data_IF_448632450763
#
_entry.id   IF_448632450763
#
_cell.length_a   1.000
_cell.length_b   1.000
_cell.length_c   1.000
_cell.angle_alpha   90.00
_cell.angle_beta   90.00
_cell.angle_gamma   90.00
#
_symmetry.space_group_name_H-M   'P 1'
#
loop_
_entity.id
_entity.type
_entity.pdbx_description
1 polymer ?
#
# COMPACT_ATOMS: atom_id res chain seq x y z
N UNK A 1 61.19 -6.08 0.57
CA UNK A 1 61.91 -5.84 -0.48
C UNK A 1 60.69 -5.71 -1.25
N UNK A 2 60.07 -4.63 -1.29
CA UNK A 2 58.94 -3.83 -1.69
C UNK A 2 59.12 -4.17 -3.85
N UNK A 3 57.98 -4.58 -4.21
CA UNK A 3 58.17 -5.01 -5.79
C UNK A 3 57.26 -3.53 -6.23
N UNK A 4 58.13 -3.32 -7.37
CA UNK A 4 58.13 -2.25 -8.15
C UNK A 4 56.90 -1.73 -8.33
N UNK A 5 56.63 -0.79 -8.77
CA UNK A 5 55.05 -0.35 -9.52
C UNK A 5 55.46 -0.36 -10.63
N UNK A 6 53.62 -1.58 -11.21
CA UNK A 6 53.75 -1.39 -12.75
C UNK A 6 53.59 -0.06 -13.31
N UNK A 7 54.58 0.42 -14.31
CA UNK A 7 54.55 1.39 -15.32
C UNK A 7 53.48 1.03 -16.75
N UNK A 8 52.54 2.13 -16.10
CA UNK A 8 51.67 1.98 -17.42
C UNK A 8 51.68 3.78 -18.35
N UNK A 9 51.89 2.95 -19.37
CA UNK A 9 52.35 3.98 -20.49
C UNK A 9 50.91 4.04 -21.07
N UNK A 10 50.22 5.29 -21.33
CA UNK A 10 49.57 5.00 -22.66
C UNK A 10 50.46 5.61 -24.00
N UNK A 11 49.64 5.36 -25.29
CA UNK A 11 50.49 5.39 -26.16
C UNK A 11 49.07 6.40 -27.37
N UNK A 12 49.47 6.93 -27.86
CA UNK A 12 48.45 7.73 -29.17
C UNK A 12 49.09 7.12 -30.28
N UNK A 13 48.54 6.51 -30.77
CA UNK A 13 48.35 6.12 -32.09
C UNK A 13 48.40 7.49 -33.15
N UNK A 14 49.06 7.40 -34.47
CA UNK A 14 48.85 8.30 -35.27
C UNK A 14 47.35 8.49 -35.93
N UNK A 15 46.17 8.14 -35.50
CA UNK A 15 44.86 8.52 -35.64
C UNK A 15 43.97 9.65 -35.64
N UNK A 16 43.43 9.73 -37.06
CA UNK A 16 42.76 10.87 -37.28
C UNK A 16 41.86 11.46 -36.26
N UNK A 17 41.23 10.58 -35.27
CA UNK A 17 40.90 10.67 -33.53
C UNK A 17 41.69 11.06 -32.99
N UNK A 18 42.92 10.51 -32.92
CA UNK A 18 44.31 11.15 -31.74
C UNK A 18 44.49 12.06 -32.21
N UNK A 19 44.71 12.21 -33.09
CA UNK A 19 45.23 13.60 -33.31
C UNK A 19 44.25 14.92 -33.54
N UNK A 20 43.16 14.69 -33.58
CA UNK A 20 42.21 15.40 -32.79
C UNK A 20 41.79 15.68 -32.02
N UNK A 21 42.01 14.50 -30.57
CA UNK A 21 41.94 15.05 -29.49
C UNK A 21 43.31 15.82 -29.14
N UNK A 22 44.35 15.24 -29.30
CA UNK A 22 45.56 16.36 -29.32
C UNK A 22 45.97 17.43 -29.38
N UNK A 23 44.86 17.76 -30.46
CA UNK A 23 44.80 19.02 -31.14
C UNK A 23 44.08 19.85 -30.02
N UNK A 24 42.60 19.36 -29.88
CA UNK A 24 41.77 20.02 -28.50
C UNK A 24 42.51 19.98 -27.44
N UNK A 25 43.26 19.23 -26.77
CA UNK A 25 43.79 19.41 -25.68
C UNK A 25 44.57 20.04 -25.58
N UNK A 26 45.80 20.30 -26.47
CA UNK A 26 46.75 21.29 -26.90
C UNK A 26 46.21 22.90 -27.19
N UNK A 27 44.81 23.13 -27.24
CA UNK A 27 43.78 24.03 -27.57
C UNK A 27 43.42 24.47 -26.07
N UNK A 28 43.14 23.62 -25.45
CA UNK A 28 42.80 23.65 -24.18
C UNK A 28 43.42 24.40 -22.94
N UNK A 29 44.72 24.24 -23.24
CA UNK A 29 46.33 23.96 -22.38
C UNK A 29 46.40 25.53 -22.49
N UNK A 30 46.25 25.54 -23.75
CA UNK A 30 46.54 27.12 -24.22
C UNK A 30 45.76 27.91 -23.91
N UNK A 31 44.65 27.86 -23.58
CA UNK A 31 43.64 28.85 -23.05
C UNK A 31 43.82 28.92 -21.57
N UNK A 32 44.23 27.53 -21.28
CA UNK A 32 44.57 27.42 -19.25
C UNK A 32 45.55 27.11 -18.95
N UNK A 33 46.97 27.59 -18.75
CA UNK A 33 47.90 27.16 -18.31
C UNK A 33 48.22 26.52 -17.03
N UNK A 34 46.99 26.72 -16.21
CA UNK A 34 47.33 26.30 -14.71
C UNK A 34 46.64 24.90 -15.05
N UNK A 35 45.80 24.36 -16.13
CA UNK A 35 45.60 22.45 -16.06
C UNK A 35 46.92 22.24 -16.98
N UNK A 36 47.15 20.63 -16.42
CA UNK A 36 47.62 19.60 -16.86
C UNK A 36 46.88 18.67 -17.53
N UNK A 37 47.67 17.75 -18.74
CA UNK A 37 46.44 17.08 -19.06
C UNK A 37 46.36 15.67 -18.19
N UNK A 38 46.85 15.66 -17.28
CA UNK A 38 46.31 14.79 -16.03
C UNK A 38 45.50 15.55 -15.09
N UNK A 39 45.07 16.47 -15.02
CA UNK A 39 43.92 17.33 -14.64
C UNK A 39 43.00 16.90 -15.41
N UNK A 40 43.22 17.80 -16.83
CA UNK A 40 41.93 17.22 -17.91
C UNK A 40 41.38 15.77 -18.04
N UNK A 41 42.49 14.65 -18.14
CA UNK A 41 42.29 13.62 -18.17
C UNK A 41 41.37 13.06 -15.84
N UNK A 42 41.56 13.61 -15.17
CA UNK A 42 40.95 13.32 -14.25
C UNK A 42 39.09 13.63 -14.16
N UNK A 43 39.28 14.90 -14.57
CA UNK A 43 38.03 15.81 -14.96
C UNK A 43 37.19 14.71 -15.83
N UNK A 44 37.80 14.63 -17.25
CA UNK A 44 37.23 13.66 -17.86
C UNK A 44 36.64 12.65 -17.44
N UNK A 45 37.37 11.41 -16.72
CA UNK A 45 37.08 10.61 -15.92
C UNK A 45 35.73 10.79 -14.61
N UNK A 46 36.17 11.65 -13.92
CA UNK A 46 35.26 11.95 -13.26
C UNK A 46 34.11 12.84 -13.86
N UNK A 47 33.60 13.00 -14.97
CA UNK A 47 32.20 13.39 -15.82
C UNK A 47 32.07 12.15 -16.18
N UNK A 48 32.64 11.16 -16.81
CA UNK A 48 32.14 10.23 -16.97
C UNK A 48 31.83 8.93 -16.02
N UNK A 49 32.40 9.10 -14.73
CA UNK A 49 32.24 8.31 -13.17
C UNK A 49 30.50 8.89 -13.48
N UNK A 50 30.66 10.30 -13.21
CA UNK A 50 29.22 10.78 -12.60
C UNK A 50 28.16 10.22 -13.74
N UNK A 51 28.59 11.03 -14.77
CA UNK A 51 27.52 10.14 -15.83
C UNK A 51 27.18 9.00 -16.03
N UNK A 52 27.76 7.66 -15.85
CA UNK A 52 27.33 6.46 -15.32
C UNK A 52 26.30 6.63 -13.99
N UNK A 53 26.75 6.94 -13.33
CA UNK A 53 25.86 6.42 -11.83
C UNK A 53 24.79 7.52 -11.81
N UNK A 54 24.95 8.71 -12.69
CA UNK A 54 23.56 9.67 -12.81
C UNK A 54 22.30 9.05 -13.69
N UNK A 55 23.24 8.34 -14.72
CA UNK A 55 22.17 7.38 -15.81
C UNK A 55 21.50 6.32 -14.61
N UNK A 56 22.01 5.50 -13.74
CA UNK A 56 21.37 4.52 -13.11
C UNK A 56 20.53 4.97 -12.40
N UNK A 57 20.84 5.92 -11.39
CA UNK A 57 20.12 6.84 -10.40
C UNK A 57 18.72 7.56 -11.06
N UNK A 58 19.16 8.02 -12.31
CA UNK A 58 17.29 8.27 -12.92
C UNK A 58 16.54 6.99 -13.53
N UNK A 59 17.11 5.84 -13.52
CA UNK A 59 16.18 4.89 -13.66
C UNK A 59 15.89 4.32 -12.62
N UNK A 60 16.28 4.15 -11.71
CA UNK A 60 15.56 3.97 -10.47
C UNK A 60 14.46 5.13 -9.76
N UNK A 61 14.55 6.29 -10.02
CA UNK A 61 13.48 7.07 -9.75
C UNK A 61 12.36 6.75 -10.34
N UNK A 62 12.72 7.04 -11.54
CA UNK A 62 11.51 6.67 -12.44
C UNK A 62 10.97 5.67 -12.37
N UNK A 63 11.20 4.27 -11.47
CA UNK A 63 10.93 3.43 -11.22
C UNK A 63 9.97 3.46 -10.03
N UNK A 64 10.51 4.60 -9.03
CA UNK A 64 10.01 5.00 -8.20
C UNK A 64 8.77 5.22 -7.94
N UNK A 65 8.94 6.50 -9.06
CA UNK A 65 8.35 7.43 -9.55
C UNK A 65 6.26 6.47 -10.20
N UNK A 66 6.60 5.62 -10.76
CA UNK A 66 5.90 4.59 -11.32
C UNK A 66 5.09 3.99 -9.91
N UNK A 67 5.58 3.22 -9.29
CA UNK A 67 5.36 2.75 -7.71
C UNK A 67 5.01 3.19 -6.84
N UNK A 68 4.68 4.93 -7.18
CA UNK A 68 4.11 5.73 -5.98
C UNK A 68 3.23 6.35 -6.38
N UNK A 69 2.82 6.40 -7.87
CA UNK A 69 1.61 6.36 -8.88
C UNK A 69 0.92 5.52 -9.02
N UNK A 70 1.73 4.23 -9.00
CA UNK A 70 0.59 2.87 -9.43
C UNK A 70 -0.34 2.51 -7.49
N UNK A 71 0.76 2.82 -6.49
CA UNK A 71 0.00 3.43 -5.15
C UNK A 71 -1.02 4.30 -4.92
N UNK A 72 -0.94 5.28 -5.68
CA UNK A 72 -2.11 6.38 -5.18
C UNK A 72 -3.33 5.71 -5.76
N UNK A 73 -3.08 5.18 -7.38
CA UNK A 73 -4.54 4.85 -8.03
C UNK A 73 -4.96 3.71 -7.29
N UNK A 74 -4.26 2.73 -6.70
CA UNK A 74 -4.75 1.27 -5.55
C UNK A 74 -5.83 2.56 -4.59
N UNK A 75 -5.18 3.17 -3.76
CA UNK A 75 -5.37 4.10 -2.30
C UNK A 75 -6.49 4.78 -3.21
N UNK A 76 -6.91 5.42 -4.48
CA UNK A 76 -7.81 5.80 -4.95
C UNK A 76 -9.22 4.59 -5.23
N UNK A 77 -8.80 3.59 -5.67
CA UNK A 77 -9.84 2.68 -5.81
C UNK A 77 -10.25 1.72 -4.20
N UNK A 78 -9.14 2.00 -3.66
CA UNK A 78 -9.61 1.19 -2.09
C UNK A 78 -10.68 2.13 -1.18
N UNK A 79 -10.77 3.98 -1.31
CA UNK A 79 -11.16 4.74 -0.89
C UNK A 79 -12.55 4.72 -1.76
N UNK A 80 -12.70 4.48 -3.08
CA UNK A 80 -14.19 4.41 -4.05
C UNK A 80 -15.07 3.08 -3.41
N UNK A 81 -13.96 1.83 -2.87
CA UNK A 81 -14.69 0.64 -2.87
C UNK A 81 -15.20 1.02 -1.73
N UNK A 82 -14.86 1.86 -0.61
CA UNK A 82 -15.15 1.90 0.83
C UNK A 82 -16.23 2.54 0.80
N UNK A 83 -16.72 3.90 0.01
CA UNK A 83 -17.61 4.74 -0.06
C UNK A 83 -18.46 4.40 -1.00
N UNK A 84 -18.73 3.56 -1.92
CA UNK A 84 -19.73 2.63 -1.98
C UNK A 84 -20.42 1.54 -1.70
N UNK A 85 -19.57 0.87 -0.80
CA UNK A 85 -20.37 0.20 0.21
C UNK A 85 -20.79 0.67 1.31
N UNK A 86 -19.81 1.61 1.62
CA UNK A 86 -20.72 2.19 3.38
C UNK A 86 -22.18 2.90 2.85
N UNK A 87 -22.11 3.62 1.20
CA UNK A 87 -23.56 3.93 0.74
C UNK A 87 -24.63 2.95 0.58
N UNK A 88 -24.00 1.71 0.28
CA UNK A 88 -25.00 0.29 -0.08
C UNK A 88 -25.08 0.08 1.19
N UNK A 89 -24.58 -0.39 1.84
CA UNK A 89 -24.91 -0.60 3.57
C UNK A 89 -26.05 0.08 4.42
N UNK A 90 -26.04 1.44 3.95
CA UNK A 90 -26.53 2.49 4.39
C UNK A 90 -28.19 2.66 3.72
N UNK A 91 -28.06 2.29 2.52
CA UNK A 91 -29.00 2.38 1.67
C UNK A 91 -30.07 0.77 1.83
N UNK A 92 -29.37 0.00 2.67
CA UNK A 92 -30.11 -1.50 3.11
C UNK A 92 -30.44 -1.20 4.20
N UNK A 93 -30.12 -0.54 5.16
CA UNK A 93 -30.38 -0.23 6.53
C UNK A 93 -31.40 0.93 6.44
N UNK A 94 -31.80 1.62 5.10
CA UNK A 94 -32.87 2.51 5.22
C UNK A 94 -34.39 2.08 4.96
N UNK A 95 -33.75 1.00 3.96
CA UNK A 95 -35.19 -0.11 3.39
C UNK A 95 -35.55 -0.68 4.19
N UNK A 96 -34.55 -1.35 5.45
CA UNK A 96 -35.09 -2.10 6.36
C UNK A 96 -35.65 -1.27 7.68
N UNK A 97 -35.57 -0.31 7.55
CA UNK A 97 -36.31 0.98 8.63
C UNK A 97 -37.61 1.13 8.57
N UNK A 98 -37.40 1.66 6.10
CA UNK A 98 -38.90 1.54 5.83
C UNK A 98 -39.63 -0.23 6.66
N UNK A 99 -39.51 -0.66 5.69
CA UNK A 99 -40.03 -1.82 6.52
C UNK A 99 -40.76 -2.24 7.73
N UNK A 100 -39.78 -2.06 9.04
CA UNK A 100 -39.88 -2.08 10.22
C UNK A 100 -41.14 -0.72 10.16
N UNK A 101 -41.25 0.21 9.98
CA UNK A 101 -42.25 2.16 10.05
C UNK A 101 -43.19 1.27 9.64
N UNK A 102 -43.46 0.17 8.40
CA UNK A 102 -44.34 -0.42 7.67
C UNK A 102 -45.74 -0.75 8.10
N UNK A 103 -44.57 -2.15 8.85
CA UNK A 103 -45.21 -3.11 9.71
C UNK A 103 -45.40 -2.71 11.36
N UNK A 104 -45.02 -1.51 11.69
CA UNK A 104 -45.60 -1.15 13.13
C UNK A 104 -47.12 0.14 12.81
N UNK A 105 -47.33 0.62 11.85
CA UNK A 105 -48.25 1.60 11.11
C UNK A 105 -49.28 0.17 11.04
N UNK A 106 -49.02 -0.99 10.42
CA UNK A 106 -50.00 -2.23 9.94
C UNK A 106 -50.40 -2.34 11.63
N UNK A 107 -49.74 -2.63 12.41
CA UNK A 107 -50.12 -2.64 14.16
C UNK A 107 -50.93 -1.92 14.79
N UNK A 108 -51.00 -0.60 14.40
CA UNK A 108 -52.23 0.14 14.92
C UNK A 108 -53.41 0.60 13.98
N UNK A 109 -54.09 0.18 14.14
CA UNK A 109 -55.61 0.22 15.20
C UNK A 109 -55.90 -0.86 16.16
N UNK A 110 -55.40 -0.94 17.47
CA UNK A 110 -56.35 -2.32 18.35
C UNK A 110 -55.59 -2.30 19.42
N UNK A 111 -55.36 -1.47 20.17
CA UNK A 111 -54.89 -1.45 21.47
C UNK A 111 -56.21 0.16 21.96
N UNK A 112 -56.92 -0.44 21.81
CA UNK A 112 -58.20 0.21 23.32
C UNK A 112 -58.67 -0.76 23.59
N UNK A 113 -58.06 -0.29 25.32
CA UNK A 113 -58.57 -0.49 25.98
C UNK A 113 -60.09 -1.85 26.30
N UNK A 114 -59.07 -3.10 26.89
CA UNK A 114 -60.06 -3.99 27.87
C UNK A 114 -59.31 -4.31 28.83
N UNK A 115 -59.56 -4.29 30.31
CA UNK A 115 -59.27 -4.53 31.49
C UNK A 115 -59.45 -6.10 31.50
N UNK A 116 -58.54 -6.80 31.68
CA UNK A 116 -58.80 -8.47 31.97
C UNK A 116 -58.41 -8.46 33.59
N UNK A 117 -59.47 -8.92 34.64
CA UNK A 117 -59.48 -8.59 36.03
C UNK A 117 -58.54 -10.32 36.26
N UNK A 118 -57.80 -9.95 36.93
CA UNK A 118 -56.59 -10.78 37.60
C UNK A 118 -57.69 -11.65 38.81
N UNK A 119 -57.76 -13.12 38.14
CA UNK A 119 -58.42 -14.14 38.95
C UNK A 119 -57.34 -15.05 39.69
N UNK A 120 -56.71 -15.38 40.54
CA UNK A 120 -56.42 -15.95 41.86
C UNK A 120 -57.35 -17.39 42.00
N UNK A 121 -56.43 -18.37 41.08
CA UNK A 121 -56.54 -19.50 41.62
C UNK A 121 -55.52 -20.50 41.63
N UNK A 122 -55.53 -20.94 43.11
CA UNK A 122 -54.26 -21.63 43.04
C UNK A 122 -54.49 -23.55 42.68
N UNK A 123 -53.47 -23.87 41.89
CA UNK A 123 -53.76 -25.44 41.53
C UNK A 123 -52.51 -25.44 41.77
N UNK A 124 -52.06 -26.74 42.27
CA UNK A 124 -50.63 -27.67 42.52
C UNK A 124 -50.24 -28.33 41.61
N UNK A 125 -48.51 -28.01 42.11
CA UNK A 125 -47.54 -28.59 41.69
C UNK A 125 -47.78 -30.38 40.52
N UNK A 126 -47.04 -30.31 39.60
CA UNK A 126 -46.38 -32.25 39.73
C UNK A 126 -45.41 -31.82 39.18
N UNK A 127 -44.20 -31.77 39.54
CA UNK A 127 -42.63 -32.49 38.81
C UNK A 127 -43.13 -33.16 37.85
N UNK A 128 -42.74 -32.27 36.46
CA UNK A 128 -42.21 -32.82 35.26
C UNK A 128 -41.30 -32.72 34.68
N UNK A 129 -40.28 -33.38 34.43
CA UNK A 129 -38.88 -33.19 33.82
C UNK A 129 -38.49 -32.58 32.17
N UNK A 130 -38.50 -31.16 32.49
CA UNK A 130 -38.52 -30.29 31.14
C UNK A 130 -36.75 -30.62 30.80
N UNK A 131 -37.00 -31.05 29.38
CA UNK A 131 -35.74 -31.97 28.30
C UNK A 131 -35.18 -30.35 28.47
N UNK A 132 -33.56 -30.07 29.21
CA UNK A 132 -33.07 -28.95 29.20
C UNK A 132 -32.88 -28.68 27.65
N UNK A 133 -32.86 -27.24 27.29
CA UNK A 133 -32.83 -27.18 25.49
C UNK A 133 -30.90 -27.31 25.08
N UNK A 134 -30.66 -28.42 24.42
CA UNK A 134 -29.12 -28.33 24.42
C UNK A 134 -28.67 -27.06 23.79
N UNK A 135 -27.51 -26.32 24.38
CA UNK A 135 -27.48 -25.16 24.29
C UNK A 135 -27.05 -25.42 22.85
N UNK A 136 -27.79 -24.71 21.53
CA UNK A 136 -27.04 -23.91 20.15
C UNK A 136 -25.69 -23.63 20.17
N UNK A 137 -24.73 -24.27 20.14
CA UNK A 137 -23.13 -23.28 19.74
C UNK A 137 -23.21 -22.00 19.19
N UNK A 138 -23.12 -21.28 20.29
CA UNK A 138 -23.10 -19.71 20.07
C UNK A 138 -22.33 -19.76 18.47
N UNK A 139 -22.82 -19.11 17.18
CA UNK A 139 -21.86 -18.60 15.93
C UNK A 139 -20.70 -17.98 16.06
N UNK A 140 -20.97 -17.02 17.18
CA UNK A 140 -19.75 -16.10 17.73
C UNK A 140 -18.67 -16.78 18.46
N UNK A 141 -18.85 -17.60 19.00
CA UNK A 141 -17.35 -18.79 19.48
C UNK A 141 -17.03 -19.74 18.76
N UNK A 142 -17.90 -20.18 17.97
CA UNK A 142 -17.48 -20.77 16.75
C UNK A 142 -16.61 -20.15 15.26
N UNK A 143 -16.54 -18.93 15.41
CA UNK A 143 -15.28 -17.92 14.76
C UNK A 143 -14.25 -17.72 15.99
N UNK A 144 -14.04 -17.68 17.12
CA UNK A 144 -13.13 -17.57 17.86
C UNK A 144 -12.61 -18.25 18.10
N UNK A 145 -13.27 -19.48 18.25
CA UNK A 145 -12.09 -20.57 18.72
C UNK A 145 -11.29 -20.94 18.05
N UNK A 146 -11.83 -20.70 16.40
CA UNK A 146 -10.16 -20.91 15.03
C UNK A 146 -9.55 -19.66 14.89
N UNK A 147 -9.46 -18.73 15.74
CA UNK A 147 -7.96 -17.70 16.28
C UNK A 147 -7.63 -18.52 17.21
N UNK A 148 -7.77 -18.76 18.13
CA UNK A 148 -7.60 -19.04 19.31
C UNK A 148 -6.82 -20.27 19.17
N UNK A 149 -6.86 -21.21 18.22
CA UNK A 149 -6.09 -22.31 17.95
C UNK A 149 -4.78 -21.50 17.05
N UNK A 150 -4.45 -20.43 16.88
CA UNK A 150 -3.83 -19.89 16.27
C UNK A 150 -2.24 -19.46 16.98
N UNK A 151 -2.37 -19.38 17.87
CA UNK A 151 -1.59 -18.88 19.13
C UNK A 151 -0.76 -19.88 19.85
#
# INVERSE_FOLDING_TARGET
>A
MTAPAPDYQVTFKRSKADQALLKAIKQVLADDPSLSFSDLCKQGLQRWLVASETSAAVLVLMELQQQVTQLQQQMASVEQQVLQDDTGAIARLDSRLDELAARLEQMEPGVTHGEVPISDEAIAIPDDEIPEPEPEPDPLLSRLGGLLEEF
#
